data_IF_122292154944
#
_entry.id   IF_122292154944
#
_cell.length_a   1.000
_cell.length_b   1.000
_cell.length_c   1.000
_cell.angle_alpha   90.00
_cell.angle_beta   90.00
_cell.angle_gamma   90.00
#
_symmetry.space_group_name_H-M   'P 1'
#
loop_
_entity.id
_entity.type
_entity.pdbx_description
1 polymer ?
#
# COMPACT_ATOMS: atom_id res chain seq x y z
N UNK A 1 -13.83 13.66 -72.68
CA UNK A 1 -12.90 12.34 -72.46
C UNK A 1 -12.92 12.79 -70.41
N UNK A 2 -13.34 12.51 -69.73
CA UNK A 2 -13.81 11.03 -69.27
C UNK A 2 -12.78 11.10 -67.53
N UNK A 3 -13.37 11.45 -66.98
CA UNK A 3 -12.85 11.45 -65.43
C UNK A 3 -14.43 10.73 -64.67
N UNK A 4 -14.97 9.85 -64.50
CA UNK A 4 -15.72 8.93 -63.74
C UNK A 4 -15.56 7.83 -63.77
N UNK A 5 -15.89 6.83 -62.49
CA UNK A 5 -15.83 5.83 -62.65
C UNK A 5 -14.13 4.89 -62.06
N UNK A 6 -13.64 4.93 -60.53
CA UNK A 6 -13.61 3.82 -59.88
C UNK A 6 -13.70 4.37 -58.53
N UNK A 7 -14.53 4.03 -57.71
CA UNK A 7 -14.39 4.29 -56.31
C UNK A 7 -15.28 3.18 -56.22
N UNK A 8 -15.18 1.85 -56.53
CA UNK A 8 -16.11 0.73 -55.71
C UNK A 8 -15.52 -0.56 -55.79
N UNK A 9 -14.31 -0.79 -55.27
CA UNK A 9 -13.46 -1.80 -55.00
C UNK A 9 -12.55 -2.21 -53.82
N UNK A 10 -12.34 -0.81 -53.28
CA UNK A 10 -11.16 -0.88 -51.86
C UNK A 10 -12.24 -1.06 -50.88
N UNK A 11 -13.62 -1.13 -50.62
CA UNK A 11 -14.48 -1.50 -49.30
C UNK A 11 -14.50 -2.65 -49.15
N UNK A 12 -15.06 -3.75 -50.35
CA UNK A 12 -15.13 -5.10 -49.96
C UNK A 12 -13.80 -5.94 -49.89
N UNK A 13 -12.69 -5.51 -50.35
CA UNK A 13 -11.38 -6.30 -49.46
C UNK A 13 -11.41 -5.89 -48.45
N UNK A 14 -11.14 -5.21 -48.32
CA UNK A 14 -10.86 -4.60 -46.61
C UNK A 14 -11.79 -4.97 -45.85
N UNK A 15 -13.05 -5.49 -45.94
CA UNK A 15 -14.24 -6.55 -45.62
C UNK A 15 -14.08 -7.34 -45.60
N UNK A 16 -13.58 -8.39 -46.52
CA UNK A 16 -13.00 -9.58 -46.48
C UNK A 16 -12.04 -9.98 -45.81
N UNK A 17 -10.63 -9.30 -46.07
CA UNK A 17 -9.82 -9.10 -44.83
C UNK A 17 -10.22 -9.00 -43.32
N UNK A 18 -11.22 -8.03 -42.98
CA UNK A 18 -11.43 -8.27 -41.96
C UNK A 18 -12.41 -9.52 -41.30
N UNK A 19 -13.31 -9.98 -42.18
CA UNK A 19 -14.00 -11.26 -42.10
C UNK A 19 -12.80 -12.14 -41.85
N UNK A 20 -12.08 -12.41 -42.30
CA UNK A 20 -10.92 -13.52 -42.77
C UNK A 20 -10.49 -13.44 -40.95
N UNK A 21 -9.97 -12.37 -40.28
CA UNK A 21 -9.28 -11.77 -39.13
C UNK A 21 -10.49 -12.22 -37.70
N UNK A 22 -11.99 -12.44 -38.17
CA UNK A 22 -12.89 -12.42 -37.29
C UNK A 22 -12.89 -13.98 -36.47
N UNK A 23 -12.97 -15.11 -37.42
CA UNK A 23 -12.20 -16.39 -37.08
C UNK A 23 -10.91 -17.12 -36.31
N UNK A 24 -9.74 -16.18 -36.74
CA UNK A 24 -8.49 -16.56 -36.08
C UNK A 24 -8.96 -15.70 -34.82
N UNK A 25 -9.80 -14.46 -34.13
CA UNK A 25 -9.77 -13.86 -33.28
C UNK A 25 -10.29 -14.19 -32.39
N UNK A 26 -11.92 -14.77 -32.80
CA UNK A 26 -12.67 -16.06 -32.26
C UNK A 26 -12.13 -17.62 -31.43
N UNK A 27 -10.80 -17.93 -32.60
CA UNK A 27 -10.10 -19.33 -31.87
C UNK A 27 -9.11 -18.81 -31.30
N UNK A 28 -8.63 -17.78 -31.16
CA UNK A 28 -7.61 -17.18 -30.11
C UNK A 28 -8.35 -17.22 -28.97
N UNK A 29 -9.76 -16.25 -28.95
CA UNK A 29 -10.23 -15.67 -27.34
C UNK A 29 -10.90 -16.99 -27.06
N UNK A 30 -10.92 -18.04 -27.71
CA UNK A 30 -11.47 -19.85 -27.26
C UNK A 30 -10.33 -20.53 -26.80
N UNK A 31 -9.18 -20.21 -27.66
CA UNK A 31 -7.89 -20.53 -26.73
C UNK A 31 -7.63 -20.55 -25.89
N UNK A 32 -7.55 -19.19 -25.54
CA UNK A 32 -7.54 -18.64 -24.32
C UNK A 32 -8.10 -18.62 -23.04
N UNK A 33 -9.46 -18.83 -23.69
CA UNK A 33 -10.85 -19.16 -22.67
C UNK A 33 -10.14 -20.82 -22.27
N UNK A 34 -10.30 -21.72 -23.24
CA UNK A 34 -10.01 -22.98 -22.79
C UNK A 34 -9.42 -23.29 -22.13
N UNK A 35 -7.99 -22.70 -22.05
CA UNK A 35 -6.66 -22.78 -21.23
C UNK A 35 -6.93 -22.00 -19.88
N UNK A 36 -7.40 -21.05 -19.84
CA UNK A 36 -7.69 -20.61 -18.49
C UNK A 36 -8.75 -21.62 -17.49
N UNK A 37 -9.81 -22.52 -18.55
CA UNK A 37 -10.71 -23.45 -18.07
C UNK A 37 -9.79 -24.00 -16.94
N UNK A 38 -8.80 -25.03 -18.28
CA UNK A 38 -7.71 -26.14 -18.27
C UNK A 38 -7.21 -25.71 -16.98
N UNK A 39 -6.55 -24.35 -16.50
CA UNK A 39 -5.81 -24.06 -15.48
C UNK A 39 -6.38 -23.97 -14.57
N UNK A 40 -7.73 -23.26 -13.80
CA UNK A 40 -8.60 -23.69 -12.99
C UNK A 40 -9.38 -24.76 -12.16
N UNK A 41 -9.16 -25.68 -13.21
CA UNK A 41 -9.48 -27.19 -13.02
C UNK A 41 -8.53 -27.69 -12.89
N UNK A 42 -7.41 -27.81 -13.29
CA UNK A 42 -5.76 -28.53 -12.52
C UNK A 42 -5.50 -28.16 -11.34
N UNK A 43 -5.81 -26.59 -11.02
CA UNK A 43 -5.79 -25.79 -9.54
C UNK A 43 -6.29 -26.83 -8.77
N UNK A 44 -7.90 -26.22 -9.38
CA UNK A 44 -8.90 -27.35 -8.20
C UNK A 44 -8.37 -28.60 -7.97
N UNK A 45 -8.25 -29.33 -9.10
CA UNK A 45 -7.67 -30.92 -8.85
C UNK A 45 -6.14 -30.82 -7.69
N UNK A 46 -5.37 -30.02 -8.23
CA UNK A 46 -4.01 -30.04 -6.92
C UNK A 46 -4.85 -29.58 -5.41
N UNK A 47 -5.83 -28.32 -5.40
CA UNK A 47 -5.89 -28.26 -4.28
C UNK A 47 -6.98 -28.83 -3.44
N UNK A 48 -7.47 -29.66 -4.32
CA UNK A 48 -8.56 -31.27 -3.57
C UNK A 48 -7.62 -32.07 -3.23
N UNK A 49 -7.04 -32.66 -3.96
CA UNK A 49 -5.79 -34.12 -3.87
C UNK A 49 -5.36 -33.86 -2.36
N UNK A 50 -4.58 -32.41 -2.75
CA UNK A 50 -3.51 -32.25 -1.55
C UNK A 50 -4.65 -31.50 0.03
N UNK A 51 -5.59 -32.06 -0.60
CA UNK A 51 -6.62 -30.81 0.92
C UNK A 51 -6.06 -29.82 1.05
N UNK A 52 -5.71 -28.61 0.58
CA UNK A 52 -5.52 -27.31 0.32
C UNK A 52 -6.73 -26.68 0.53
N UNK A 53 -6.97 -25.73 1.72
CA UNK A 53 -8.11 -24.82 1.88
C UNK A 53 -7.32 -23.61 1.61
N UNK A 54 -7.89 -22.91 0.05
CA UNK A 54 -7.64 -21.80 -0.41
C UNK A 54 -8.36 -20.84 -0.08
N UNK A 55 -9.37 -20.54 1.20
CA UNK A 55 -9.90 -19.70 1.50
C UNK A 55 -9.49 -18.33 1.44
N UNK A 56 -10.28 -17.23 0.99
CA UNK A 56 -10.22 -15.96 1.34
C UNK A 56 -9.68 -15.50 2.48
N UNK A 57 -9.31 -14.65 2.88
CA UNK A 57 -9.90 -13.58 4.78
C UNK A 57 -11.24 -13.75 4.81
N UNK A 58 -11.58 -14.07 6.27
CA UNK A 58 -13.20 -14.10 6.13
C UNK A 58 -13.35 -12.55 6.00
N UNK A 59 -14.32 -12.18 5.61
CA UNK A 59 -14.96 -11.11 5.70
C UNK A 59 -15.60 -10.21 7.09
N UNK A 60 -15.01 -8.95 7.31
CA UNK A 60 -15.53 -8.29 8.72
C UNK A 60 -16.71 -8.36 8.86
N UNK A 61 -17.74 -8.69 9.36
CA UNK A 61 -18.96 -8.42 9.22
C UNK A 61 -19.18 -7.00 9.59
N UNK A 62 -20.45 -6.20 9.22
CA UNK A 62 -20.09 -5.09 9.50
C UNK A 62 -20.51 -4.79 10.93
N UNK A 63 -19.62 -3.62 11.24
CA UNK A 63 -18.91 -2.94 12.96
C UNK A 63 -20.11 -2.72 13.41
N UNK A 64 -20.81 -3.08 14.36
CA UNK A 64 -21.72 -2.28 15.15
C UNK A 64 -21.16 -0.88 15.77
N UNK A 65 -21.93 -0.29 16.03
CA UNK A 65 -21.70 0.84 17.53
C UNK A 65 -21.30 2.18 17.04
N UNK A 66 -20.91 2.96 17.71
CA UNK A 66 -20.28 4.09 17.21
C UNK A 66 -19.00 3.84 16.51
N UNK A 67 -18.56 4.89 15.50
CA UNK A 67 -18.18 4.57 14.59
C UNK A 67 -16.63 5.10 14.94
N UNK A 68 -15.38 4.58 14.71
CA UNK A 68 -13.90 4.71 15.08
C UNK A 68 -13.68 5.79 14.13
N UNK A 69 -13.33 6.88 14.97
CA UNK A 69 -12.60 8.09 14.61
C UNK A 69 -10.86 7.99 14.44
N UNK A 70 -10.93 8.38 13.10
CA UNK A 70 -9.58 8.23 12.43
C UNK A 70 -8.53 9.51 12.45
N UNK A 71 -7.83 9.71 12.63
CA UNK A 71 -6.74 10.44 11.82
C UNK A 71 -5.52 9.61 11.42
N UNK A 72 -5.09 10.61 10.43
CA UNK A 72 -4.47 10.07 9.29
C UNK A 72 -3.24 11.04 9.25
N UNK A 73 -1.87 10.36 9.91
CA UNK A 73 -0.44 11.55 9.80
C UNK A 73 0.13 10.98 8.40
N UNK A 74 0.74 11.77 7.76
CA UNK A 74 0.83 11.12 6.09
C UNK A 74 0.18 11.42 5.56
N UNK A 75 -0.58 11.75 4.34
CA UNK A 75 -1.56 11.91 3.19
C UNK A 75 -0.50 12.08 2.16
N UNK A 76 0.56 11.23 1.95
CA UNK A 76 1.53 11.26 0.66
C UNK A 76 0.96 10.05 -0.13
N UNK A 77 1.43 9.45 -1.01
CA UNK A 77 1.05 7.99 -1.87
C UNK A 77 0.28 7.15 -1.23
N UNK A 78 1.07 6.74 -0.40
CA UNK A 78 0.07 6.06 0.92
C UNK A 78 -0.96 6.22 1.59
N UNK A 79 -1.29 6.96 2.11
CA UNK A 79 -2.15 7.73 3.12
C UNK A 79 -3.71 7.39 2.47
N UNK A 80 -4.20 7.80 1.19
CA UNK A 80 -5.27 7.55 0.71
C UNK A 80 -5.30 5.86 0.13
N UNK A 81 -4.38 5.18 -0.18
CA UNK A 81 -4.22 3.88 -0.26
C UNK A 81 -4.42 3.17 0.99
N UNK A 82 -4.08 3.60 2.18
CA UNK A 82 -4.45 3.09 3.59
C UNK A 82 -5.77 3.30 3.68
N UNK A 83 -6.50 4.27 3.56
CA UNK A 83 -7.78 4.94 3.51
C UNK A 83 -8.96 4.17 2.76
N UNK A 84 -8.50 3.73 1.41
CA UNK A 84 -8.83 3.26 0.41
C UNK A 84 -9.44 1.66 0.85
N UNK A 85 -8.28 0.79 1.75
CA UNK A 85 -8.22 0.13 2.47
C UNK A 85 -9.67 0.43 3.90
N UNK A 86 -9.82 0.85 4.36
CA UNK A 86 -10.74 1.23 5.08
C UNK A 86 -12.20 1.45 4.74
N UNK A 87 -12.59 1.73 3.06
CA UNK A 87 -13.58 1.57 2.37
C UNK A 87 -13.60 3.10 2.37
N UNK A 88 -12.68 4.02 2.30
CA UNK A 88 -12.71 5.92 2.27
C UNK A 88 -12.05 6.13 0.87
N UNK A 89 -11.94 6.67 0.29
CA UNK A 89 -11.61 6.77 -1.22
C UNK A 89 -11.47 8.73 -0.96
N UNK A 90 -10.62 9.55 -1.56
CA UNK A 90 -10.75 10.94 -1.87
C UNK A 90 -11.84 11.70 -3.24
N UNK A 91 -12.04 12.40 -3.00
CA UNK A 91 -12.97 12.93 -4.30
C UNK A 91 -12.30 12.17 -5.74
N UNK A 92 -11.23 13.44 -5.87
CA UNK A 92 -10.07 12.68 -6.77
C UNK A 92 -9.92 11.47 -7.44
N UNK A 93 -9.65 10.63 -6.60
CA UNK A 93 -9.89 8.89 -7.05
C UNK A 93 -11.04 8.76 -7.43
N UNK A 94 -12.26 8.99 -6.90
CA UNK A 94 -13.49 8.62 -7.00
C UNK A 94 -13.88 8.80 -8.67
N UNK A 95 -13.58 10.27 -8.60
CA UNK A 95 -14.00 10.70 -9.96
C UNK A 95 -13.20 9.95 -11.10
N UNK A 96 -12.06 9.95 -10.66
CA UNK A 96 -10.98 9.04 -11.74
C UNK A 96 -11.48 7.60 -12.14
N UNK A 97 -12.02 7.15 -11.19
CA UNK A 97 -12.64 5.36 -11.23
C UNK A 97 -13.65 5.87 -11.74
N UNK A 98 -14.69 6.56 -11.41
CA UNK A 98 -15.93 6.92 -12.64
C UNK A 98 -15.96 7.01 -14.08
N UNK A 99 -14.50 8.16 -14.51
CA UNK A 99 -13.88 7.49 -15.92
C UNK A 99 -13.05 6.70 -16.20
N UNK A 100 -12.59 5.95 -15.37
CA UNK A 100 -11.53 4.92 -16.24
C UNK A 100 -11.85 3.92 -15.67
N UNK A 101 -12.90 3.49 -15.03
CA UNK A 101 -12.92 2.14 -14.29
C UNK A 101 -14.09 1.81 -13.60
N UNK A 102 -15.60 1.86 -13.62
CA UNK A 102 -16.74 2.71 -12.94
C UNK A 102 -16.99 0.75 -12.78
N UNK A 103 -16.36 0.21 -12.85
CA UNK A 103 -16.97 -1.69 -12.13
C UNK A 103 -16.12 -1.64 -11.21
N UNK A 104 -14.85 -1.16 -11.01
CA UNK A 104 -13.53 -1.38 -10.00
C UNK A 104 -14.57 -0.26 -8.98
N UNK A 105 -15.28 0.87 -9.44
CA UNK A 105 -16.00 2.03 -8.30
C UNK A 105 -16.75 1.28 -7.75
N UNK A 106 -17.78 0.74 -8.84
CA UNK A 106 -19.13 -0.11 -7.86
C UNK A 106 -18.23 -1.37 -6.68
N UNK A 107 -17.77 -1.83 -7.26
CA UNK A 107 -16.89 -3.05 -6.10
C UNK A 107 -16.37 -2.47 -5.24
N UNK A 108 -15.49 -1.03 -5.07
CA UNK A 108 -15.47 -0.30 -3.88
C UNK A 108 -16.32 0.31 -3.25
N UNK A 109 -17.44 0.49 -3.54
CA UNK A 109 -19.01 1.02 -2.88
C UNK A 109 -20.03 0.10 -2.40
N UNK A 110 -19.64 -1.36 -3.02
CA UNK A 110 -20.48 -2.67 -2.41
C UNK A 110 -19.99 -3.06 -1.35
N UNK A 111 -18.48 -2.75 -0.70
CA UNK A 111 -18.01 -3.07 0.38
C UNK A 111 -18.86 -3.42 1.09
N UNK A 112 -18.00 -3.90 2.73
CA UNK A 112 -19.07 -4.05 4.08
C UNK A 112 -18.14 -2.53 4.61
N UNK A 113 -19.43 -1.80 5.00
CA UNK A 113 -18.72 -0.38 6.25
C UNK A 113 -17.88 -1.30 7.06
N UNK A 114 -17.10 -0.84 7.28
CA UNK A 114 -15.99 -1.28 8.51
C UNK A 114 -16.66 -0.03 9.96
N UNK A 115 -17.52 0.84 9.49
CA UNK A 115 -18.25 1.28 10.58
C UNK A 115 -16.65 2.29 11.14
N UNK A 116 -16.10 3.03 10.50
CA UNK A 116 -14.99 3.97 10.36
C UNK A 116 -15.69 6.10 9.86
N UNK A 117 -14.39 6.67 10.86
CA UNK A 117 -14.70 8.15 10.12
C UNK A 117 -13.49 8.51 10.15
N UNK A 118 -13.02 9.20 9.09
CA UNK A 118 -12.09 10.13 9.05
C UNK A 118 -11.89 11.98 9.76
N UNK A 119 -11.82 11.53 11.00
CA UNK A 119 -12.04 12.96 11.74
C UNK A 119 -10.24 13.57 11.51
N UNK A 120 -9.76 13.44 11.15
CA UNK A 120 -8.21 14.02 11.37
C UNK A 120 -7.27 14.17 10.45
N UNK A 121 -6.29 15.00 9.38
CA UNK A 121 -5.50 15.15 9.17
C UNK A 121 -4.35 15.49 9.92
N UNK A 122 -3.07 15.15 8.96
CA UNK A 122 -1.88 15.84 9.60
C UNK A 122 -0.39 15.63 8.53
N UNK A 123 -0.65 16.20 7.51
CA UNK A 123 0.16 16.10 6.64
C UNK A 123 0.97 17.91 6.37
N UNK A 124 2.31 17.59 6.25
CA UNK A 124 3.41 18.34 6.06
C UNK A 124 3.47 19.35 4.89
N UNK A 125 2.67 18.95 3.55
CA UNK A 125 2.49 19.50 2.71
C UNK A 125 1.20 19.95 2.59
N UNK A 126 0.56 21.34 2.29
CA UNK A 126 -0.54 21.66 2.82
C UNK A 126 -1.77 21.49 1.64
N UNK A 127 -1.20 20.90 -0.11
CA UNK A 127 -2.10 20.47 -1.19
C UNK A 127 -2.42 19.22 -0.38
N UNK A 128 -1.66 18.70 -0.08
CA UNK A 128 -2.17 17.43 0.59
C UNK A 128 -2.82 16.98 1.79
N UNK A 129 -2.96 18.00 2.87
CA UNK A 129 -3.38 18.24 3.74
C UNK A 129 -5.06 18.65 3.17
N UNK A 130 -4.93 19.57 2.35
CA UNK A 130 -6.19 20.52 1.80
C UNK A 130 -7.33 19.46 0.92
N UNK A 131 -6.43 18.50 0.10
CA UNK A 131 -7.18 17.61 -0.30
C UNK A 131 -7.82 16.47 0.65
N UNK A 132 -7.38 16.00 1.41
CA UNK A 132 -8.04 15.06 2.59
C UNK A 132 -9.30 15.88 3.39
N UNK A 133 -9.23 16.95 3.76
CA UNK A 133 -9.90 17.98 4.41
C UNK A 133 -11.42 18.20 3.43
N UNK A 134 -11.04 18.62 2.27
CA UNK A 134 -11.92 18.85 1.50
C UNK A 134 -13.14 17.48 1.03
N UNK A 135 -12.21 15.66 1.05
CA UNK A 135 -12.88 15.01 0.22
C UNK A 135 -13.31 13.96 1.53
N UNK A 136 -12.62 14.37 3.14
CA UNK A 136 -13.58 13.85 4.17
C UNK A 136 -14.38 14.62 4.90
N UNK A 137 -14.88 16.18 5.00
CA UNK A 137 -15.62 17.38 5.40
C UNK A 137 -16.99 16.13 5.91
N UNK A 138 -17.47 15.11 5.21
CA UNK A 138 -18.69 14.77 5.69
C UNK A 138 -18.29 14.11 6.98
N UNK A 139 -17.27 13.60 7.21
CA UNK A 139 -16.69 12.65 8.91
C UNK A 139 -16.42 13.47 9.50
N UNK A 140 -16.62 14.87 9.53
CA UNK A 140 -15.60 15.74 10.21
C UNK A 140 -14.26 16.30 10.23
N UNK A 141 -13.57 15.70 8.92
CA UNK A 141 -12.21 16.02 8.97
C UNK A 141 -11.52 16.96 9.17
N UNK A 142 -10.94 17.35 10.32
CA UNK A 142 -10.08 18.83 10.46
C UNK A 142 -8.40 18.74 10.45
N UNK A 143 -8.04 19.81 9.72
CA UNK A 143 -6.67 19.97 9.25
C UNK A 143 -5.89 20.09 11.15
N UNK A 144 -5.06 19.11 11.01
CA UNK A 144 -4.25 19.54 12.24
C UNK A 144 -2.43 19.55 11.66
N UNK A 145 -2.10 21.01 12.12
CA UNK A 145 -0.82 21.17 11.33
C UNK A 145 0.25 20.54 12.74
N UNK A 146 0.57 20.47 13.99
CA UNK A 146 1.13 19.34 13.89
C UNK A 146 0.18 17.99 14.85
N UNK A 147 0.68 16.88 14.33
CA UNK A 147 0.56 15.62 15.14
C UNK A 147 0.18 15.56 16.39
N UNK A 148 1.04 16.08 17.38
CA UNK A 148 0.55 16.50 18.51
C UNK A 148 -0.75 16.88 18.78
N UNK A 149 -0.82 17.93 18.25
CA UNK A 149 -2.56 18.62 18.18
C UNK A 149 -3.67 17.28 18.23
N UNK A 150 -3.21 16.64 17.14
CA UNK A 150 -4.18 15.34 16.88
C UNK A 150 -4.72 14.55 17.70
N UNK A 151 -3.17 14.24 18.72
CA UNK A 151 -2.87 13.02 19.78
C UNK A 151 -3.72 13.82 20.57
N UNK A 152 -3.59 14.65 20.92
CA UNK A 152 -4.15 15.47 21.97
C UNK A 152 -6.06 15.29 21.63
N UNK A 153 -6.48 15.35 20.73
CA UNK A 153 -8.14 15.85 20.40
C UNK A 153 -8.90 14.60 20.99
N UNK A 154 -9.67 14.80 21.49
CA UNK A 154 -10.84 14.03 22.00
C UNK A 154 -11.59 13.49 20.72
N UNK A 155 -11.57 13.67 19.14
CA UNK A 155 -11.82 13.71 18.33
C UNK A 155 -11.32 12.29 17.49
N UNK A 156 -10.43 11.91 18.17
CA UNK A 156 -9.66 10.66 17.24
C UNK A 156 -9.24 9.25 18.40
N UNK A 157 -10.10 8.65 17.77
CA UNK A 157 -9.51 7.39 18.59
C UNK A 157 -8.33 6.41 18.51
N UNK A 158 -8.08 6.70 16.94
CA UNK A 158 -7.21 5.57 16.60
C UNK A 158 -6.14 6.74 15.58
N UNK A 159 -4.92 6.32 15.02
CA UNK A 159 -4.02 7.08 14.38
C UNK A 159 -3.58 6.14 13.43
N UNK A 160 -3.45 6.27 11.71
CA UNK A 160 -2.87 5.68 10.60
C UNK A 160 -1.51 6.56 10.34
N UNK A 161 -0.54 6.04 10.83
CA UNK A 161 0.76 6.44 9.81
C UNK A 161 1.32 6.24 9.14
N UNK A 162 1.92 6.93 8.18
CA UNK A 162 2.36 6.78 6.72
C UNK A 162 3.29 7.86 6.56
N UNK A 163 4.25 8.16 7.37
CA UNK A 163 5.20 9.21 7.43
C UNK A 163 6.48 8.46 6.83
N UNK A 164 7.88 9.47 6.54
CA UNK A 164 8.52 8.65 6.55
C UNK A 164 9.09 7.87 7.65
N UNK A 165 10.05 6.90 7.25
CA UNK A 165 10.72 5.88 7.98
C UNK A 165 10.83 6.74 9.48
N UNK A 166 11.77 7.46 9.95
CA UNK A 166 12.20 8.03 10.89
C UNK A 166 11.55 8.80 11.94
N UNK A 167 9.98 8.74 11.44
CA UNK A 167 8.87 9.41 11.80
C UNK A 167 7.93 8.20 12.27
N UNK A 168 8.08 7.45 11.89
CA UNK A 168 7.17 6.32 12.58
C UNK A 168 7.11 5.67 14.07
N UNK A 169 8.25 5.42 14.57
CA UNK A 169 8.65 5.01 15.97
C UNK A 169 8.23 6.42 16.75
N UNK A 170 8.79 7.38 16.86
CA UNK A 170 8.49 8.86 17.48
C UNK A 170 6.74 9.01 17.58
N UNK A 171 5.87 9.02 16.48
CA UNK A 171 5.14 9.73 16.71
C UNK A 171 3.87 8.28 17.24
N UNK A 172 4.47 6.86 16.79
CA UNK A 172 3.70 5.78 17.03
C UNK A 172 3.53 6.31 18.83
N UNK A 173 4.56 6.13 19.52
CA UNK A 173 4.97 6.15 20.86
C UNK A 173 4.13 7.35 21.34
N UNK A 174 4.14 8.64 21.07
CA UNK A 174 3.46 9.64 21.58
C UNK A 174 1.84 9.21 21.15
N UNK A 175 1.75 8.64 20.47
CA UNK A 175 0.27 8.47 19.83
C UNK A 175 -0.30 7.46 21.13
N UNK A 176 0.33 6.23 21.50
CA UNK A 176 -0.35 5.22 22.57
C UNK A 176 -0.18 6.03 23.29
N UNK A 177 1.18 6.60 24.13
CA UNK A 177 1.20 7.69 25.17
C UNK A 177 0.00 8.52 25.43
N UNK A 178 -0.54 8.78 24.69
CA UNK A 178 -1.92 9.90 24.30
C UNK A 178 -3.15 9.11 24.78
N UNK A 179 -2.82 7.46 25.13
CA UNK A 179 -4.14 7.04 24.13
C UNK A 179 -4.90 6.90 23.01
N UNK A 180 -4.32 6.93 22.39
CA UNK A 180 -4.41 6.53 20.88
C UNK A 180 -3.99 4.78 20.37
N UNK A 181 -4.89 4.46 19.86
CA UNK A 181 -4.72 2.88 18.99
C UNK A 181 -3.73 3.42 17.80
N UNK A 182 -2.89 2.55 17.42
CA UNK A 182 -1.72 2.96 15.96
C UNK A 182 -2.28 1.41 15.46
N UNK A 183 -2.33 2.42 13.70
CA UNK A 183 -1.57 1.54 12.86
C UNK A 183 -0.09 2.30 12.21
N UNK A 184 0.59 1.76 12.38
CA UNK A 184 2.12 2.27 11.61
C UNK A 184 2.44 1.29 10.54
N UNK A 185 2.68 2.35 9.19
CA UNK A 185 3.43 1.39 8.17
C UNK A 185 4.82 0.89 8.54
N UNK A 186 5.33 0.11 7.49
CA UNK A 186 6.03 -0.09 7.47
C UNK A 186 7.55 0.33 6.85
N UNK A 187 8.18 0.10 7.14
CA UNK A 187 8.89 -0.64 8.55
C UNK A 187 9.03 0.43 9.42
N UNK A 188 8.51 -0.86 10.57
CA UNK A 188 7.92 0.08 11.97
C UNK A 188 9.28 1.19 12.62
N UNK A 189 10.16 1.01 12.79
CA UNK A 189 10.95 1.82 13.30
C UNK A 189 12.14 2.07 12.17
N UNK A 190 13.28 3.17 12.13
CA UNK A 190 14.13 3.64 11.62
C UNK A 190 15.66 2.86 11.95
N UNK A 191 15.49 2.84 13.81
CA UNK A 191 16.48 2.52 14.20
C UNK A 191 16.23 1.30 15.44
N UNK A 192 17.27 0.59 15.94
CA UNK A 192 17.39 -0.79 16.48
C UNK A 192 16.70 0.18 17.85
N UNK A 193 17.11 1.11 18.39
CA UNK A 193 16.77 1.83 19.73
C UNK A 193 15.27 2.08 20.16
N UNK A 194 14.63 2.62 18.99
CA UNK A 194 13.08 2.98 18.77
C UNK A 194 12.19 1.46 18.78
N UNK A 195 12.76 0.93 18.21
CA UNK A 195 12.49 -0.89 18.18
C UNK A 195 12.08 -1.06 19.75
N UNK A 196 13.19 -1.56 20.48
CA UNK A 196 12.97 -1.52 22.26
C UNK A 196 12.12 -0.57 22.91
N UNK A 197 12.25 1.08 22.65
CA UNK A 197 11.10 2.13 23.33
C UNK A 197 9.87 1.77 22.30
N UNK A 198 9.63 1.12 21.58
CA UNK A 198 8.30 1.23 21.12
C UNK A 198 7.93 0.19 21.82
N UNK A 199 8.57 -1.03 21.84
CA UNK A 199 8.01 -2.37 22.39
C UNK A 199 7.55 -2.16 23.53
N UNK A 200 8.08 -1.84 24.22
CA UNK A 200 8.23 -1.05 25.72
C UNK A 200 7.08 -0.16 25.99
N UNK A 201 7.18 0.96 25.07
CA UNK A 201 5.65 1.99 25.45
C UNK A 201 4.62 0.86 25.19
N UNK A 202 3.95 -0.04 24.20
CA UNK A 202 2.87 -0.84 23.66
C UNK A 202 2.83 -2.01 24.97
N UNK A 203 3.93 -2.32 25.62
CA UNK A 203 3.73 -3.17 26.75
C UNK A 203 3.13 -2.59 27.93
N UNK A 204 3.44 -1.41 28.11
CA UNK A 204 2.60 -0.59 29.22
C UNK A 204 1.63 0.27 29.03
N UNK A 205 1.20 0.05 27.64
CA UNK A 205 0.17 0.58 27.21
C UNK A 205 -1.14 -1.09 26.74
N UNK A 206 -1.37 -1.69 27.71
CA UNK A 206 -1.90 -2.59 27.45
C UNK A 206 -3.40 -3.11 27.13
N UNK A 207 -4.00 -1.71 27.32
CA UNK A 207 -5.35 -1.37 26.94
C UNK A 207 -5.58 -1.24 24.84
N UNK A 208 -4.62 -0.10 24.23
CA UNK A 208 -4.46 -0.10 23.33
C UNK A 208 -3.59 -1.34 22.20
N UNK A 209 -4.04 -0.71 21.05
CA UNK A 209 -4.11 -2.00 19.85
C UNK A 209 -2.33 -1.03 19.07
N UNK A 210 -1.53 -1.82 18.48
CA UNK A 210 -0.61 -1.37 17.65
C UNK A 210 -0.66 -2.56 16.47
N UNK A 211 -1.07 -1.98 15.17
CA UNK A 211 -0.59 -2.92 13.80
C UNK A 211 0.23 -2.50 13.15
N UNK A 212 1.28 -2.80 12.55
CA UNK A 212 2.23 -2.43 11.43
C UNK A 212 1.41 -3.04 10.35
N UNK A 213 1.91 -2.28 9.10
CA UNK A 213 1.38 -2.30 7.97
C UNK A 213 1.97 -3.60 6.97
N UNK A 214 1.89 -4.61 7.50
CA UNK A 214 2.55 -5.71 6.71
C UNK A 214 1.20 -6.49 6.01
N UNK A 215 0.63 -6.01 4.62
CA UNK A 215 -0.54 -6.03 4.32
C UNK A 215 -0.40 -7.88 3.73
N UNK A 216 0.73 -8.04 3.34
CA UNK A 216 0.62 -9.87 2.62
C UNK A 216 -0.07 -10.65 3.50
N UNK A 217 0.19 -10.47 4.93
CA UNK A 217 -0.12 -11.81 5.81
C UNK A 217 -2.26 -12.34 5.34
N UNK A 218 -2.63 -10.53 4.85
CA UNK A 218 -4.03 -11.05 5.07
C UNK A 218 -4.24 -11.09 3.38
N UNK A 219 -3.51 -11.77 2.61
CA UNK A 219 -3.62 -12.17 1.32
C UNK A 219 -3.67 -13.36 0.83
N UNK A 220 -4.51 -14.18 0.14
CA UNK A 220 -5.47 -15.30 -0.21
C UNK A 220 -3.81 -15.96 0.01
N UNK A 221 -3.14 -15.76 -1.11
CA UNK A 221 -1.83 -16.80 -1.49
C UNK A 221 -1.19 -16.96 0.20
N UNK A 222 -0.70 -16.37 0.69
CA UNK A 222 0.07 -16.40 2.05
C UNK A 222 -1.02 -16.94 3.57
N UNK A 223 -2.35 -16.95 3.16
CA UNK A 223 -3.23 -18.04 3.76
C UNK A 223 -3.01 -19.61 3.20
N UNK A 224 -2.95 -19.48 2.22
CA UNK A 224 -3.52 -20.91 1.11
C UNK A 224 -1.65 -21.69 1.97
N UNK A 225 -0.39 -20.89 1.73
CA UNK A 225 0.99 -21.48 2.01
C UNK A 225 0.91 -21.45 3.47
N UNK A 226 0.11 -21.16 4.52
CA UNK A 226 0.35 -20.74 5.61
C UNK A 226 -0.38 -23.10 5.56
N UNK A 227 -1.98 -22.63 4.87
CA UNK A 227 -2.43 -24.07 5.55
C UNK A 227 -1.69 -25.39 4.85
N UNK A 228 -0.90 -25.02 3.89
CA UNK A 228 0.11 -26.01 2.99
C UNK A 228 0.89 -26.47 4.38
N UNK A 229 1.62 -25.27 4.80
CA UNK A 229 2.70 -25.60 5.28
C UNK A 229 2.40 -26.46 6.93
N UNK A 230 0.98 -26.17 7.39
CA UNK A 230 0.39 -26.66 8.73
C UNK A 230 -0.06 -27.97 8.26
N UNK A 231 -0.81 -28.29 6.87
CA UNK A 231 -0.82 -29.75 6.81
C UNK A 231 0.65 -30.55 6.37
N UNK A 232 2.16 -30.32 6.42
CA UNK A 232 2.88 -30.72 6.17
C UNK A 232 3.18 -31.51 4.47
N UNK A 233 2.47 -30.44 3.55
CA UNK A 233 2.50 -31.16 2.41
C UNK A 233 3.99 -31.13 1.54
N UNK A 234 4.98 -30.16 2.12
CA UNK A 234 6.11 -29.88 1.70
C UNK A 234 6.60 -30.38 2.11
N UNK A 235 6.72 -31.44 3.34
CA UNK A 235 7.16 -31.79 4.63
C UNK A 235 8.29 -30.75 4.80
N UNK A 236 9.65 -30.76 5.56
CA UNK A 236 10.89 -29.99 5.52
C UNK A 236 11.06 -29.11 4.79
N UNK A 237 11.04 -27.99 4.84
CA UNK A 237 11.35 -26.66 4.37
C UNK A 237 12.59 -26.26 4.71
N UNK A 238 13.26 -27.09 4.15
CA UNK A 238 14.97 -26.79 4.00
C UNK A 238 15.98 -25.05 3.45
N UNK A 239 15.00 -24.76 2.60
CA UNK A 239 15.68 -23.53 1.48
C UNK A 239 14.20 -22.48 1.23
N UNK A 240 14.50 -21.26 1.49
CA UNK A 240 13.21 -19.87 0.97
C UNK A 240 14.17 -19.03 0.04
N UNK A 241 13.64 -18.50 -0.80
CA UNK A 241 14.01 -17.90 -1.88
C UNK A 241 13.56 -16.68 -1.95
N UNK A 242 13.40 -15.50 -1.72
CA UNK A 242 12.57 -14.55 -1.94
C UNK A 242 13.14 -13.31 -3.05
N UNK A 243 12.81 -12.48 -3.77
CA UNK A 243 12.86 -11.93 -4.29
C UNK A 243 12.08 -10.31 -4.33
N UNK A 244 12.86 -9.51 -5.20
CA UNK A 244 12.06 -8.07 -5.63
C UNK A 244 12.74 -7.00 -6.34
N UNK A 245 12.26 -7.15 -8.03
CA UNK A 245 13.40 -6.64 -8.67
C UNK A 245 12.32 -5.59 -9.01
N UNK A 246 12.92 -4.03 -9.11
CA UNK A 246 12.39 -2.80 -9.14
C UNK A 246 13.20 -2.02 -10.25
N UNK A 247 13.39 -1.93 -11.51
CA UNK A 247 14.46 -1.65 -12.38
C UNK A 247 13.46 -0.79 -13.42
N UNK A 248 13.24 0.08 -12.60
CA UNK A 248 12.45 1.56 -13.25
C UNK A 248 13.09 2.74 -12.26
N UNK A 249 12.82 3.97 -12.93
CA UNK A 249 12.64 5.21 -12.19
C UNK A 249 11.64 5.38 -11.43
N UNK A 250 10.67 4.91 -10.78
CA UNK A 250 9.40 4.84 -10.13
C UNK A 250 10.35 3.57 -8.49
N UNK A 251 10.91 2.96 -9.36
CA UNK A 251 11.51 1.70 -8.52
C UNK A 251 12.62 2.53 -7.54
N UNK A 252 13.38 3.09 -8.43
CA UNK A 252 14.53 3.70 -7.52
C UNK A 252 14.10 5.34 -7.09
N UNK A 253 12.61 5.35 -6.59
CA UNK A 253 12.54 6.73 -6.41
C UNK A 253 12.64 8.10 -6.80
N UNK A 254 12.86 7.49 -8.12
CA UNK A 254 12.84 8.62 -9.14
C UNK A 254 11.42 9.07 -9.97
N UNK A 255 10.44 9.71 -9.15
CA UNK A 255 9.17 10.19 -9.32
C UNK A 255 9.00 11.85 -8.97
N UNK A 256 8.07 12.01 -10.22
CA UNK A 256 7.62 13.91 -9.95
C UNK A 256 7.65 14.45 -8.91
N UNK A 257 8.15 15.23 -8.82
CA UNK A 257 8.08 16.54 -7.90
C UNK A 257 6.68 17.57 -7.54
N UNK A 258 5.91 17.71 -6.92
CA UNK A 258 5.11 18.19 -7.31
C UNK A 258 4.95 19.90 -7.40
N UNK A 259 4.88 20.04 -8.60
CA UNK A 259 5.08 21.77 -9.10
C UNK A 259 4.41 22.74 -7.64
N UNK A 260 3.90 22.93 -6.27
CA UNK A 260 3.29 23.80 -5.72
C UNK A 260 4.34 23.26 -4.27
N UNK A 261 5.33 22.13 -4.32
CA UNK A 261 6.65 22.17 -3.35
C UNK A 261 7.47 23.43 -3.57
N UNK A 262 7.34 23.79 -2.25
CA UNK A 262 8.37 25.23 -1.63
C UNK A 262 8.06 25.34 -0.18
N UNK A 263 8.64 26.12 0.15
CA UNK A 263 9.18 26.33 2.03
C UNK A 263 8.05 26.81 2.36
N UNK A 264 6.90 27.85 1.70
CA UNK A 264 5.94 28.12 2.05
C UNK A 264 4.61 27.40 2.01
N UNK A 265 4.44 25.69 1.15
CA UNK A 265 3.32 25.07 1.54
C UNK A 265 4.12 23.56 1.49
N UNK A 266 5.41 23.59 2.55
CA UNK A 266 5.81 22.23 2.82
C UNK A 266 6.80 22.86 4.44
N UNK A 267 5.98 22.48 5.61
CA UNK A 267 6.62 22.66 7.12
C UNK A 267 7.71 21.52 6.80
N UNK A 268 8.86 21.91 6.44
CA UNK A 268 10.36 21.62 6.30
C UNK A 268 10.78 20.95 7.96
N UNK A 269 10.92 22.18 8.66
CA UNK A 269 11.63 21.76 9.74
C UNK A 269 10.50 21.22 10.79
N UNK A 270 9.39 20.91 10.58
CA UNK A 270 8.96 19.23 11.34
C UNK A 270 9.29 18.27 10.25
N UNK A 271 9.41 18.51 9.22
CA UNK A 271 10.10 17.59 8.54
C UNK A 271 10.90 16.58 8.74
N UNK A 272 12.43 17.57 9.15
CA UNK A 272 13.46 17.36 9.64
C UNK A 272 13.17 16.46 11.28
N UNK A 273 13.02 17.32 11.58
CA UNK A 273 12.84 17.01 13.42
C UNK A 273 14.14 16.55 13.89
N UNK A 274 14.24 15.68 14.64
CA UNK A 274 15.89 14.69 15.08
C UNK A 274 16.73 14.66 13.42
N UNK A 275 16.51 14.96 12.54
CA UNK A 275 17.64 14.26 11.04
C UNK A 275 18.34 15.82 10.92
N UNK A 276 19.38 15.55 10.31
CA UNK A 276 20.55 16.74 10.45
C UNK A 276 19.54 18.14 9.50
N UNK A 277 19.98 18.91 10.21
CA UNK A 277 19.22 20.33 9.79
C UNK A 277 20.19 20.65 8.90
N UNK A 278 19.48 21.04 7.22
CA UNK A 278 19.68 21.45 6.02
C UNK A 278 18.73 22.26 5.26
N UNK A 279 18.99 23.38 4.50
CA UNK A 279 18.50 24.18 3.76
C UNK A 279 17.25 23.45 3.20
N UNK A 280 15.76 23.65 2.90
CA UNK A 280 14.70 23.40 2.17
C UNK A 280 15.25 21.90 0.60
N UNK A 281 15.19 21.46 0.66
CA UNK A 281 14.78 20.57 -0.61
C UNK A 281 13.76 19.57 -0.91
N UNK A 282 13.19 20.11 -1.65
CA UNK A 282 12.13 19.03 -2.49
C UNK A 282 12.60 17.83 -2.71
N UNK A 283 13.51 17.24 -2.96
CA UNK A 283 13.74 15.80 -3.48
C UNK A 283 14.07 15.20 -1.95
N UNK A 284 14.65 15.83 -0.92
CA UNK A 284 14.52 15.30 0.69
C UNK A 284 13.12 14.92 0.68
N UNK A 285 12.01 15.68 0.55
CA UNK A 285 10.90 15.78 0.88
C UNK A 285 10.06 14.66 0.38
N UNK A 286 10.29 14.32 -1.22
CA UNK A 286 9.22 13.64 -1.62
C UNK A 286 9.90 12.49 -2.15
N UNK A 287 11.21 12.06 -2.19
CA UNK A 287 11.98 11.24 -2.19
C UNK A 287 12.53 11.01 -1.11
N UNK A 288 12.26 11.12 -0.07
CA UNK A 288 12.76 10.68 1.48
C UNK A 288 13.53 8.93 1.35
N UNK A 289 12.95 8.61 0.93
CA UNK A 289 13.64 6.71 0.71
C UNK A 289 15.03 7.21 0.41
N UNK A 290 15.32 7.49 -0.43
CA UNK A 290 16.79 7.98 -1.18
C UNK A 290 17.65 7.87 -0.09
N UNK A 291 17.38 8.46 0.64
CA UNK A 291 18.20 8.98 1.93
C UNK A 291 18.15 8.32 3.35
N UNK A 292 19.39 7.60 4.13
CA UNK A 292 19.48 7.16 5.17
C UNK A 292 18.84 8.48 6.12
N UNK A 293 19.10 9.26 5.90
CA UNK A 293 18.56 10.57 7.42
C UNK A 293 17.09 10.46 7.30
N UNK A 294 16.12 9.77 6.51
CA UNK A 294 14.93 9.82 6.66
C UNK A 294 14.26 8.56 6.28
N UNK A 295 15.04 7.58 5.82
CA UNK A 295 14.22 6.34 5.11
C UNK A 295 15.72 5.58 5.49
N UNK A 296 15.43 3.84 5.61
CA UNK A 296 16.42 2.75 5.80
C UNK A 296 16.70 1.70 3.69
N UNK A 297 16.12 2.52 3.08
CA UNK A 297 16.36 2.25 1.56
C UNK A 297 15.58 0.65 1.39
N UNK A 298 16.16 -0.05 0.38
CA UNK A 298 15.40 -0.88 -0.14
C UNK A 298 15.29 -2.34 1.06
N UNK A 299 16.29 -2.27 2.41
CA UNK A 299 15.76 -3.01 3.10
C UNK A 299 14.83 -2.92 4.43
N UNK A 300 15.04 -2.05 4.87
CA UNK A 300 13.36 -1.26 5.86
C UNK A 300 12.44 -1.67 4.73
N UNK A 301 12.23 -1.01 3.18
CA UNK A 301 11.07 -0.94 2.60
C UNK A 301 10.54 -1.98 2.03
N UNK A 302 11.61 -2.78 1.72
CA UNK A 302 10.78 -4.48 0.74
C UNK A 302 11.36 -5.59 1.91
N UNK A 303 12.75 -5.68 2.11
CA UNK A 303 12.79 -6.40 2.88
C UNK A 303 12.28 -6.98 3.97
N UNK A 304 11.95 -5.74 5.11
CA UNK A 304 10.54 -5.93 5.67
C UNK A 304 9.88 -6.48 5.28
N UNK A 305 8.45 -6.55 4.20
CA UNK A 305 7.64 -7.41 3.44
C UNK A 305 8.66 -8.98 2.91
N UNK A 306 9.44 -8.96 2.41
CA UNK A 306 9.86 -10.11 2.29
C UNK A 306 10.31 -11.31 3.51
N UNK A 307 11.01 -10.62 4.47
CA UNK A 307 10.98 -11.36 5.49
C UNK A 307 9.28 -11.57 6.31
N UNK A 308 8.74 -10.74 6.62
CA UNK A 308 7.59 -10.96 6.83
C UNK A 308 6.41 -11.90 6.68
N UNK A 309 6.69 -11.57 5.20
CA UNK A 309 5.99 -12.96 4.06
C UNK A 309 6.66 -14.13 4.87
N UNK A 310 7.41 -14.74 4.74
CA UNK A 310 8.52 -16.12 5.45
C UNK A 310 7.87 -16.27 6.77
N UNK A 311 8.01 -15.12 7.58
CA UNK A 311 7.59 -15.51 9.12
C UNK A 311 5.92 -15.63 9.80
N UNK A 312 5.67 -15.00 8.54
CA UNK A 312 3.72 -15.75 8.92
C UNK A 312 3.67 -16.50 8.61
N UNK A 313 4.50 -16.99 7.40
CA UNK A 313 4.01 -18.59 6.70
C UNK A 313 4.92 -19.69 7.88
N UNK A 314 5.98 -19.43 7.89
CA UNK A 314 6.80 -20.67 8.74
C UNK A 314 7.00 -20.16 10.29
N UNK A 315 6.80 -19.20 10.18
CA UNK A 315 6.97 -18.88 12.13
C UNK A 315 8.49 -19.12 12.43
N UNK A 316 9.13 -18.86 11.76
CA UNK A 316 10.83 -19.03 12.22
C UNK A 316 11.30 -18.43 13.33
N UNK A 317 10.45 -16.83 13.71
CA UNK A 317 11.15 -16.07 14.45
C UNK A 317 12.46 -15.50 14.11
N UNK A 318 13.26 -14.95 14.42
CA UNK A 318 14.49 -14.11 14.41
C UNK A 318 15.52 -15.17 14.13
N UNK A 319 16.01 -14.40 12.77
CA UNK A 319 17.56 -15.89 12.28
C UNK A 319 18.26 -15.65 13.15
N UNK A 320 19.37 -16.57 13.34
CA UNK A 320 20.83 -17.07 14.58
C UNK A 320 21.74 -16.27 13.47
N UNK A 321 21.51 -15.97 12.65
CA UNK A 321 22.74 -15.47 11.73
C UNK A 321 22.08 -14.49 10.19
N UNK A 322 22.90 -13.37 10.33
CA UNK A 322 22.38 -12.82 8.48
C UNK A 322 23.97 -12.38 7.98
N UNK A 323 24.17 -12.58 6.90
CA UNK A 323 25.09 -11.93 5.60
C UNK A 323 24.47 -11.05 4.49
N UNK A 324 24.60 -10.05 4.84
CA UNK A 324 24.73 -8.57 3.44
C UNK A 324 25.46 -8.60 2.78
N UNK A 325 24.92 -8.39 1.40
CA UNK A 325 26.33 -8.09 0.64
C UNK A 325 25.34 -6.53 -0.40
N UNK A 326 25.93 -5.75 -0.82
CA UNK A 326 25.16 -4.30 -1.52
C UNK A 326 26.28 -3.05 -2.24
N UNK A 327 25.47 -2.65 -2.88
CA UNK A 327 26.30 -1.31 -3.61
C UNK A 327 25.27 -0.51 -4.27
N UNK A 328 25.67 0.51 -4.66
CA UNK A 328 25.64 1.67 -5.49
C UNK A 328 25.65 1.21 -6.63
N UNK A 329 24.70 0.90 -7.90
CA UNK A 329 25.30 -0.06 -8.99
C UNK A 329 24.68 1.04 -10.01
N UNK A 330 23.77 2.18 -9.93
CA UNK A 330 23.13 2.94 -11.11
C UNK A 330 22.68 4.28 -10.60
N UNK A 331 22.12 4.47 -9.63
CA UNK A 331 22.03 6.06 -9.28
C UNK A 331 23.20 6.38 -8.27
N UNK A 332 24.33 6.85 -8.67
CA UNK A 332 25.02 7.71 -7.62
C UNK A 332 24.84 9.32 -7.05
N UNK A 333 23.54 9.43 -7.10
CA UNK A 333 23.11 10.69 -6.57
C UNK A 333 22.22 11.02 -4.85
N UNK A 334 22.92 9.86 -4.05
CA UNK A 334 23.11 9.94 -2.60
C UNK A 334 24.47 10.40 -2.28
#
# INVERSE_FOLDING_TARGET
MNDDQNNQDNGRRNALKGLLGIPFAAGAVWGAIKHTQKQQLEKKNILNVLNIDAKRPDNTANLAGDPVRIGIIGFGIRGPQLLQALGKATTSWIDNMKKNNPERLQAFLDQEDLNVKITGVCDLFDVRADEAVESFKDDGCKRYRHHEEMLASPDIDAVIIATPDHWHAPIAIKALQAGKHVYVEKPMTHNIAETYALRDTVRNNKNLVLQVGHQHRQTQSFITAQDIIDKRILGHVSLVTTNTNRNSDNGAWQYDIHEKANPQTVDWQQFLGSAPQIPYNAEHFFRWRKWWAYGSGLSGDLMSHDFDRINCVLKMGMPKSVVASGGIYTHHDG
#
